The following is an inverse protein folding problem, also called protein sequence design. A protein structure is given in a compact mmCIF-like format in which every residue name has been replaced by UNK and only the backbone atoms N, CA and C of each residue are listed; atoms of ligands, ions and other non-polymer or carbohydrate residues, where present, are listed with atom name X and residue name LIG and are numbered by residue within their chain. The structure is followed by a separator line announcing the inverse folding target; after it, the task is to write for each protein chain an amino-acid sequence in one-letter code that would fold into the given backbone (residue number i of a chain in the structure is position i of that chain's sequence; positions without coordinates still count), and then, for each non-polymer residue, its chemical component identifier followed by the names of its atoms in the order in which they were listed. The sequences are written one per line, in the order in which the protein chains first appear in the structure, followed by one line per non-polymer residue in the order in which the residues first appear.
data_IF_438870563292
#
_entry.id   IF_438870563292
#
_cell.length_a   1.000
_cell.length_b   1.000
_cell.length_c   1.000
_cell.angle_alpha   90.00
_cell.angle_beta   90.00
_cell.angle_gamma   90.00
#
_symmetry.space_group_name_H-M   'P 1'
#
loop_
_entity.id
_entity.type
_entity.pdbx_description
1 polymer ?
#
# COMPACT_ATOMS: atom_id res chain seq x y z
N UNK A 1 7.39 8.22 9.29
CA UNK A 1 7.45 6.81 8.72
C UNK A 1 8.02 5.74 9.60
N UNK A 2 8.30 4.65 8.58
CA UNK A 2 9.49 3.53 9.77
C UNK A 2 9.32 2.18 9.00
N UNK A 3 10.01 1.49 9.79
CA UNK A 3 10.07 0.13 9.14
C UNK A 3 9.52 -1.59 9.82
N UNK A 4 8.86 -1.92 8.75
CA UNK A 4 8.40 -3.08 8.95
C UNK A 4 9.51 -4.10 9.15
N UNK A 5 10.24 -4.98 9.73
CA UNK A 5 11.22 -6.11 9.91
C UNK A 5 10.35 -7.12 10.26
N UNK A 6 9.60 -7.95 9.76
CA UNK A 6 9.01 -8.91 10.12
C UNK A 6 9.19 -9.82 9.17
N UNK A 7 9.03 -11.70 9.24
CA UNK A 7 9.56 -12.77 8.45
C UNK A 7 8.32 -13.16 7.78
N UNK A 8 8.35 -13.49 6.61
CA UNK A 8 7.10 -13.85 5.62
C UNK A 8 7.19 -14.64 5.24
N UNK A 9 5.54 -16.09 5.92
CA UNK A 9 5.77 -17.37 4.77
C UNK A 9 4.50 -17.51 4.56
N UNK A 10 3.96 -18.51 4.26
CA UNK A 10 2.55 -18.88 3.88
C UNK A 10 1.41 -19.03 4.82
N UNK A 11 0.85 -18.99 5.03
CA UNK A 11 -0.48 -18.66 6.07
C UNK A 11 -0.62 -20.55 5.82
N UNK A 12 -0.81 -20.64 7.41
CA UNK A 12 -0.79 -22.07 8.08
C UNK A 12 -2.35 -23.03 7.40
N UNK A 13 -3.25 -21.90 7.46
CA UNK A 13 -4.72 -22.34 6.87
C UNK A 13 -5.01 -21.78 5.95
N UNK A 14 -5.07 -20.56 5.47
CA UNK A 14 -5.48 -19.68 3.87
C UNK A 14 -4.01 -19.73 2.68
N UNK A 15 -4.05 -21.08 1.95
CA UNK A 15 -2.60 -21.23 1.48
C UNK A 15 -2.90 -19.99 -0.14
N UNK A 16 -3.85 -19.32 -0.17
CA UNK A 16 -3.41 -18.11 -1.14
C UNK A 16 -3.10 -16.86 -0.77
N UNK A 17 -2.58 -17.03 1.13
CA UNK A 17 -2.41 -15.75 1.65
C UNK A 17 -0.87 -15.93 2.12
N UNK A 18 -0.47 -15.46 1.59
CA UNK A 18 1.07 -15.02 2.90
C UNK A 18 0.74 -14.45 4.17
N UNK A 19 1.64 -14.51 5.47
CA UNK A 19 1.36 -13.79 6.66
C UNK A 19 2.53 -13.73 6.98
N UNK A 20 3.09 -13.06 8.03
CA UNK A 20 3.95 -12.79 9.11
C UNK A 20 3.91 -14.17 10.16
N UNK A 21 4.86 -14.81 10.29
CA UNK A 21 4.72 -16.40 10.51
C UNK A 21 6.47 -16.35 10.99
N UNK A 22 6.35 -16.85 12.27
CA UNK A 22 8.07 -17.15 13.24
C UNK A 22 8.36 -18.20 12.19
N UNK A 23 10.29 -17.92 11.93
CA UNK A 23 10.68 -19.02 11.18
C UNK A 23 10.41 -18.85 9.43
N UNK A 24 9.75 -17.83 9.19
CA UNK A 24 9.22 -17.19 7.88
C UNK A 24 10.65 -16.76 6.73
N UNK A 25 10.52 -15.99 5.74
CA UNK A 25 11.50 -15.59 5.03
C UNK A 25 12.11 -14.56 5.91
N UNK A 26 12.82 -13.75 5.89
CA UNK A 26 13.00 -12.40 5.97
C UNK A 26 12.23 -11.03 5.44
N UNK A 27 12.49 -10.35 5.73
CA UNK A 27 11.47 -8.96 5.12
C UNK A 27 11.29 -7.83 5.92
N UNK A 28 12.04 -6.76 4.59
CA UNK A 28 11.98 -5.29 5.46
C UNK A 28 11.67 -4.69 4.18
N UNK A 29 10.10 -3.80 4.64
CA UNK A 29 10.12 -2.88 4.01
C UNK A 29 10.12 -1.39 5.17
N UNK A 30 10.53 -0.33 4.21
CA UNK A 30 10.83 0.96 4.67
C UNK A 30 9.52 1.77 3.74
N UNK A 31 8.75 2.75 5.35
CA UNK A 31 7.60 3.85 4.13
C UNK A 31 8.06 4.79 5.00
N UNK A 32 7.46 5.77 4.00
CA UNK A 32 7.51 7.41 4.59
C UNK A 32 5.64 7.73 4.25
N UNK A 33 5.19 8.61 5.26
CA UNK A 33 3.68 8.88 4.98
C UNK A 33 4.31 10.39 3.80
N UNK A 34 3.44 10.24 2.83
CA UNK A 34 3.58 11.49 1.87
C UNK A 34 2.58 12.55 2.53
N UNK A 35 1.46 12.18 2.14
CA UNK A 35 -0.14 12.40 3.05
C UNK A 35 -0.65 11.87 3.68
N UNK A 36 -1.32 12.92 4.91
CA UNK A 36 -2.70 11.73 5.77
C UNK A 36 -3.45 12.66 5.15
N UNK A 37 -4.73 11.59 5.38
CA UNK A 37 -6.20 12.08 5.38
C UNK A 37 -6.91 11.89 6.75
N UNK A 38 -8.37 11.69 6.47
CA UNK A 38 -9.16 11.61 7.43
C UNK A 38 -9.16 10.50 7.98
N UNK A 39 -9.14 9.77 7.37
CA UNK A 39 -8.87 7.95 7.58
C UNK A 39 -8.43 7.07 7.14
N UNK A 40 -7.24 7.53 6.21
CA UNK A 40 -6.35 7.14 5.33
C UNK A 40 -5.14 7.52 5.19
N UNK A 41 -3.90 6.92 4.33
CA UNK A 41 -2.76 7.68 4.02
C UNK A 41 -1.95 7.18 3.27
N UNK A 42 -1.91 8.42 2.28
CA UNK A 42 -0.65 7.82 1.08
C UNK A 42 0.82 7.90 1.80
N UNK A 43 1.50 6.53 1.73
CA UNK A 43 2.46 6.27 1.61
C UNK A 43 3.38 5.70 0.38
N UNK A 44 4.67 6.58 0.26
CA UNK A 44 5.72 5.53 -0.45
C UNK A 44 6.14 4.96 0.50
N UNK A 45 7.00 3.60 -0.30
CA UNK A 45 7.10 2.50 0.35
C UNK A 45 8.48 1.75 -0.28
N UNK A 46 9.79 2.04 0.38
CA UNK A 46 10.97 1.13 -0.48
C UNK A 46 11.71 -0.04 0.00
N UNK A 47 11.29 -0.85 -0.25
CA UNK A 47 11.47 -2.33 -0.38
C UNK A 47 13.11 -2.35 -0.42
N UNK A 48 13.42 -3.33 0.60
CA UNK A 48 15.24 -3.96 0.61
C UNK A 48 14.79 -5.32 0.64
N UNK A 49 14.00 -6.02 0.68
CA UNK A 49 13.69 -7.00 0.44
C UNK A 49 12.55 -7.51 -0.79
N UNK A 50 12.06 -8.37 -1.06
CA UNK A 50 10.98 -8.57 -2.31
C UNK A 50 10.59 -9.79 -1.98
N UNK A 51 10.08 -9.72 -1.00
CA UNK A 51 8.96 -11.20 -1.16
C UNK A 51 7.56 -11.40 -1.54
N UNK A 52 6.95 -12.33 -1.53
CA UNK A 52 5.12 -12.41 -1.88
C UNK A 52 4.59 -11.48 -1.62
N UNK A 53 3.70 -11.02 -1.88
CA UNK A 53 2.63 -10.48 -0.89
C UNK A 53 3.47 -9.28 0.41
N UNK A 54 4.98 -8.80 -0.07
CA UNK A 54 5.28 -8.28 1.19
C UNK A 54 4.73 -6.81 1.79
N UNK A 55 4.74 -6.21 0.79
CA UNK A 55 3.88 -4.34 1.29
C UNK A 55 2.49 -4.85 1.66
N UNK A 56 1.81 -5.55 1.17
CA UNK A 56 0.30 -6.15 1.34
C UNK A 56 0.03 -6.36 3.03
N UNK A 57 1.15 -7.87 2.86
CA UNK A 57 1.34 -8.24 4.39
C UNK A 57 1.41 -7.79 5.53
N UNK A 58 2.87 -6.96 5.14
CA UNK A 58 3.22 -6.07 6.43
C UNK A 58 2.46 -4.61 6.72
N UNK A 59 1.81 -4.23 5.31
CA UNK A 59 0.63 -2.95 5.99
C UNK A 59 -0.17 -3.42 6.97
N UNK A 60 -0.52 -4.70 6.38
CA UNK A 60 -1.71 -5.44 7.11
C UNK A 60 -1.30 -5.66 8.60
N UNK A 61 -0.44 -6.15 8.85
CA UNK A 61 0.30 -6.58 10.32
C UNK A 61 0.48 -5.76 10.93
N UNK A 62 1.11 -4.50 9.94
CA UNK A 62 1.09 -3.31 11.59
C UNK A 62 -0.52 -2.07 11.85
N UNK A 63 -1.59 -3.03 11.03
CA UNK A 63 -2.67 -2.22 11.29
C UNK A 63 -3.33 -1.54 10.16
N UNK A 64 -2.68 -1.29 8.78
CA UNK A 64 -3.28 -0.71 7.95
C UNK A 64 -3.19 -1.06 6.70
N UNK A 65 -3.80 -2.15 6.29
CA UNK A 65 -4.14 -2.78 5.14
C UNK A 65 -4.65 -1.81 4.05
N UNK A 66 -3.81 -2.18 2.78
CA UNK A 66 -4.30 -1.65 1.54
C UNK A 66 -5.75 -0.68 1.22
N UNK A 67 -6.38 -0.24 0.81
CA UNK A 67 -7.39 -0.10 -0.09
C UNK A 67 -7.70 -0.97 -0.97
N UNK A 68 -8.67 -1.49 -1.73
CA UNK A 68 -9.01 -2.59 -2.17
C UNK A 68 -8.21 -3.92 -2.71
N UNK A 69 -7.53 -3.77 -1.40
CA UNK A 69 -7.30 -5.39 -1.24
C UNK A 69 -7.75 -6.43 -0.68
N UNK A 70 -8.00 -7.35 -2.03
CA UNK A 70 -9.08 -8.44 -2.05
C UNK A 70 -8.57 -9.82 -1.48
N UNK A 71 -7.58 -9.82 -0.35
CA UNK A 71 -7.36 -11.05 0.29
C UNK A 71 -6.46 -10.67 1.37
N UNK A 72 -6.36 -9.01 1.58
CA UNK A 72 -5.90 -8.67 3.22
C UNK A 72 -6.75 -7.69 3.99
N UNK A 73 -7.41 -7.12 3.15
CA UNK A 73 -8.25 -5.82 3.82
C UNK A 73 -9.66 -6.55 4.42
N UNK A 74 -9.54 -5.89 5.76
CA UNK A 74 -10.49 -6.18 6.81
C UNK A 74 -11.77 -5.36 6.55
N UNK A 75 -13.01 -5.25 7.02
CA UNK A 75 -13.96 -4.35 7.12
C UNK A 75 -13.49 -3.28 6.78
N UNK A 76 -14.37 -2.55 5.53
CA UNK A 76 -13.98 -0.96 5.32
C UNK A 76 -14.39 0.45 6.29
N UNK A 77 -13.91 0.87 6.19
CA UNK A 77 -13.50 1.84 7.33
C UNK A 77 -13.93 3.29 6.74
N UNK A 78 -15.31 3.33 6.90
CA UNK A 78 -15.93 4.55 6.35
C UNK A 78 -15.93 5.88 7.34
N UNK A 79 -15.09 7.16 7.03
CA UNK A 79 -15.39 8.26 8.19
C UNK A 79 -17.00 8.46 8.22
N UNK A 80 -17.24 9.11 9.25
CA UNK A 80 -18.85 9.81 9.42
C UNK A 80 -18.66 10.89 8.52
N UNK A 81 -20.05 11.18 8.41
CA UNK A 81 -20.20 12.56 7.16
C UNK A 81 -19.34 12.41 5.80
N UNK A 82 -18.68 11.18 5.56
CA UNK A 82 -17.93 11.06 4.51
C UNK A 82 -19.03 11.20 2.60
N UNK A 83 -18.27 11.66 1.69
CA UNK A 83 -19.35 11.78 0.76
C UNK A 83 -19.67 10.95 -0.01
N UNK A 84 -20.91 10.24 -0.40
CA UNK A 84 -21.21 9.24 -1.14
C UNK A 84 -20.42 8.87 -2.36
N UNK A 85 -19.92 9.55 -3.02
CA UNK A 85 -19.14 9.30 -3.93
C UNK A 85 -17.83 8.74 -3.52
N UNK A 86 -17.12 9.30 -2.81
CA UNK A 86 -15.85 8.85 -1.89
C UNK A 86 -15.92 7.47 -1.22
N UNK A 87 -17.32 7.25 -0.82
CA UNK A 87 -17.25 6.46 0.15
C UNK A 87 -17.86 5.18 -1.60
N UNK A 88 -18.19 4.94 -2.68
CA UNK A 88 -18.63 4.37 -3.20
C UNK A 88 -17.34 4.15 -4.11
N UNK A 89 -16.62 4.76 -4.11
CA UNK A 89 -15.32 4.74 -5.53
C UNK A 89 -13.96 3.77 -3.86
N UNK A 90 -14.36 4.09 -2.81
CA UNK A 90 -13.54 2.95 -1.74
C UNK A 90 -14.08 2.02 -1.72
N UNK A 91 -15.08 1.43 -1.80
CA UNK A 91 -15.56 0.27 -2.15
C UNK A 91 -15.27 -0.81 -3.42
N UNK A 92 -15.46 0.01 -4.26
CA UNK A 92 -15.11 0.13 -5.81
C UNK A 92 -13.91 -0.37 -6.23
N UNK A 93 -12.78 0.26 -5.41
CA UNK A 93 -11.56 0.50 -5.90
C UNK A 93 -11.13 -0.87 -6.24
N UNK A 94 -11.05 -1.42 -7.45
CA UNK A 94 -10.40 -2.20 -8.37
C UNK A 94 -9.36 -3.55 -7.87
N UNK A 95 -8.41 -2.83 -6.86
CA UNK A 95 -7.60 -3.30 -6.58
C UNK A 95 -6.85 -3.02 -5.40
N UNK A 96 -5.27 -3.78 -5.10
CA UNK A 96 -4.69 -3.01 -4.36
C UNK A 96 -4.36 -1.77 -3.97
N UNK A 97 -4.52 -0.59 -3.35
CA UNK A 97 -4.34 0.77 -3.68
C UNK A 97 -2.48 0.48 -3.51
N UNK A 98 -1.97 0.08 -4.49
CA UNK A 98 -0.16 -0.02 -4.79
C UNK A 98 0.61 0.17 -5.78
N UNK A 99 1.53 0.82 -6.31
CA UNK A 99 1.47 0.98 -7.47
C UNK A 99 3.41 1.52 -7.57
N UNK A 100 3.61 0.05 -8.39
CA UNK A 100 5.57 0.56 -8.26
C UNK A 100 5.88 1.73 -9.60
N UNK A 101 6.07 2.91 -8.75
CA UNK A 101 6.51 3.98 -9.45
C UNK A 101 7.69 4.68 -9.63
N UNK A 102 8.60 3.86 -8.87
CA UNK A 102 9.94 4.34 -9.19
C UNK A 102 10.99 2.88 -9.00
N UNK A 103 11.49 2.69 -10.11
CA UNK A 103 12.67 1.60 -10.32
C UNK A 103 14.11 2.24 -10.63
N UNK A 104 15.12 1.94 -9.25
CA UNK A 104 16.56 2.04 -10.22
C UNK A 104 17.40 0.74 -9.79
N UNK A 105 18.54 0.66 -10.80
CA UNK A 105 19.52 -0.41 -10.86
C UNK A 105 20.82 0.04 -11.28
N UNK A 106 21.89 -0.89 -11.03
CA UNK A 106 23.02 -0.67 -12.30
C UNK A 106 22.87 -1.68 -12.80
N UNK A 107 22.74 -1.05 -14.46
CA UNK A 107 22.82 -1.96 -15.23
C UNK A 107 24.00 -2.87 -15.50
N UNK A 108 23.45 -4.04 -15.72
CA UNK A 108 24.08 -5.33 -15.03
C UNK A 108 25.34 -5.44 -16.16
N UNK A 109 25.57 -4.81 -17.30
CA UNK A 109 26.72 -4.82 -18.31
C UNK A 109 27.72 -3.77 -17.86
N UNK A 110 26.65 -2.54 -18.36
CA UNK A 110 27.65 -1.15 -18.17
C UNK A 110 28.17 -0.71 -17.01
N UNK A 111 27.16 -1.20 -15.64
CA UNK A 111 27.45 -0.92 -14.57
C UNK A 111 26.90 0.75 -14.43
N UNK A 112 26.19 1.31 -15.19
CA UNK A 112 25.45 2.80 -15.62
C UNK A 112 24.09 2.85 -14.58
N UNK A 113 24.42 3.63 -13.66
CA UNK A 113 22.81 3.44 -12.62
C UNK A 113 21.07 4.21 -13.47
N UNK A 114 20.77 2.88 -13.77
CA UNK A 114 19.58 3.43 -14.28
C UNK A 114 18.35 3.76 -13.74
N UNK A 115 17.62 4.62 -14.00
CA UNK A 115 16.31 5.11 -13.40
C UNK A 115 15.06 5.21 -14.26
N UNK A 116 13.98 4.47 -13.69
CA UNK A 116 12.83 5.03 -14.62
C UNK A 116 11.76 5.06 -13.78
N UNK A 117 10.77 5.85 -14.25
CA UNK A 117 9.35 6.53 -13.15
C UNK A 117 7.72 5.69 -13.97
N UNK A 118 6.98 5.60 -13.86
CA UNK A 118 5.88 5.08 -14.19
C UNK A 118 4.95 5.78 -13.61
N UNK A 119 4.22 7.02 -14.41
CA UNK A 119 2.96 7.89 -14.05
C UNK A 119 1.75 6.92 -12.95
N UNK A 120 1.41 7.57 -11.94
CA UNK A 120 0.50 6.63 -10.84
C UNK A 120 -0.93 6.70 -11.80
N UNK A 121 -1.50 5.71 -12.25
CA UNK A 121 -2.94 5.30 -12.51
C UNK A 121 -4.08 6.13 -12.77
N UNK A 122 -4.78 6.45 -13.10
CA UNK A 122 -6.09 6.84 -13.39
C UNK A 122 -7.34 6.79 -11.88
N UNK A 123 -7.09 5.45 -11.50
CA UNK A 123 -7.56 5.13 -10.55
C UNK A 123 -7.37 5.46 -9.28
N UNK A 124 -6.02 5.64 -9.05
CA UNK A 124 -4.93 5.77 -8.16
C UNK A 124 -5.06 7.26 -7.87
N UNK A 125 -4.97 8.33 -8.79
CA UNK A 125 -5.34 9.73 -8.85
C UNK A 125 -6.30 10.27 -8.59
N UNK A 126 -7.26 9.21 -8.91
CA UNK A 126 -9.21 9.82 -8.42
C UNK A 126 -9.15 9.27 -7.55
N UNK A 127 -8.62 8.09 -6.77
CA UNK A 127 -8.61 8.36 -4.97
C UNK A 127 -8.43 8.88 -3.91
N UNK A 128 -7.22 9.20 -4.41
CA UNK A 128 -6.44 10.36 -4.15
C UNK A 128 -7.24 12.11 -3.98
N UNK A 129 -7.79 11.99 -5.03
CA UNK A 129 -8.53 13.05 -4.78
C UNK A 129 -9.53 13.63 -4.03
N UNK A 130 -10.44 12.57 -4.47
CA UNK A 130 -11.51 12.24 -3.50
C UNK A 130 -11.34 12.13 -1.80
N UNK A 131 -9.81 11.58 -1.54
CA UNK A 131 -9.41 11.50 -0.09
C UNK A 131 -8.80 13.12 -0.21
N UNK A 132 -8.24 13.77 -0.86
CA UNK A 132 -7.86 14.99 -0.39
C UNK A 132 -8.80 16.20 -0.37
N UNK A 133 -9.99 16.17 -1.00
CA UNK A 133 -11.65 16.71 -1.21
C UNK A 133 -12.23 16.64 0.14
N UNK A 134 -12.15 15.25 0.55
CA UNK A 134 -12.72 14.47 2.54
C UNK A 134 -11.94 15.72 2.94
N UNK A 135 -10.92 15.89 3.28
CA UNK A 135 -10.19 16.34 4.38
C UNK A 135 -10.08 17.88 4.22
N UNK A 136 -10.25 18.24 3.31
CA UNK A 136 -10.60 20.02 2.84
C UNK A 136 -12.09 20.58 3.26
N UNK A 137 -12.63 19.47 2.88
CA UNK A 137 -14.07 19.73 2.88
C UNK A 137 -14.53 19.69 4.96
N UNK A 138 -13.69 18.89 5.24
CA UNK A 138 -13.67 19.05 7.00
C UNK A 138 -13.20 19.65 7.60
N UNK A 139 -11.97 20.29 7.35
CA UNK A 139 -10.84 21.38 7.49
C UNK A 139 -11.47 22.52 7.46
N UNK A 140 -12.41 22.87 6.55
CA UNK A 140 -13.23 24.18 6.65
C UNK A 140 -14.71 24.32 7.24
#
# INVERSE_FOLDING_TARGET
GGTVNAAIGRHGQQRQRMAVVEGGKPAVSHYRVLERFRSHTHVRVKLETGRTHQIRVHMTHIGYPLVGDPLYSGRFRIPPAANPTMVQALKDFPRQALHARFLELNHPVSGERLKWESPLPDDFVWLLTLLQQDREAFSG
#
